data_IF_956580902796
#
_entry.id   IF_956580902796
#
_cell.length_a   1.000
_cell.length_b   1.000
_cell.length_c   1.000
_cell.angle_alpha   90.00
_cell.angle_beta   90.00
_cell.angle_gamma   90.00
#
_symmetry.space_group_name_H-M   'P 1'
#
loop_
_entity.id
_entity.type
_entity.pdbx_description
1 polymer ?
2 non-polymer ?
3 water ?
#
# COMPACT_ATOMS: atom_id res chain seq x y z
N UNK A 1 -12.91 -5.25 10.85
CA UNK A 1 -12.88 -6.42 9.99
C UNK A 1 -11.99 -6.26 8.77
N UNK A 2 -12.49 -6.69 7.61
CA UNK A 2 -11.74 -6.57 6.36
C UNK A 2 -12.58 -5.91 5.26
N UNK A 3 -13.53 -5.09 5.69
CA UNK A 3 -14.29 -4.23 4.78
C UNK A 3 -13.74 -2.81 4.86
N UNK A 4 -13.69 -2.13 3.71
CA UNK A 4 -13.06 -0.83 3.56
C UNK A 4 -13.38 0.19 4.67
N UNK A 5 -14.42 0.99 4.45
CA UNK A 5 -14.81 2.06 5.37
C UNK A 5 -13.79 3.21 5.53
N UNK A 7 -13.06 7.02 7.10
CA UNK A 7 -13.42 7.76 8.31
C UNK A 7 -14.40 8.90 7.91
N UNK A 8 -15.00 9.54 8.91
CA UNK A 8 -15.93 10.65 8.62
C UNK A 8 -15.17 11.79 7.91
N UNK A 9 -13.99 12.10 8.43
CA UNK A 9 -13.12 13.10 7.84
C UNK A 9 -12.81 12.80 6.37
N UNK A 10 -12.38 11.58 6.09
CA UNK A 10 -12.14 11.15 4.71
C UNK A 10 -13.38 11.32 3.81
N UNK A 11 -14.53 10.88 4.32
CA UNK A 11 -15.75 10.93 3.53
C UNK A 11 -16.00 12.36 3.11
N UNK A 12 -15.95 13.28 4.08
CA UNK A 12 -16.21 14.69 3.81
C UNK A 12 -15.17 15.29 2.86
N UNK A 13 -13.89 15.06 3.14
CA UNK A 13 -12.84 15.66 2.32
C UNK A 13 -12.70 15.06 0.92
N UNK A 14 -12.81 13.73 0.82
CA UNK A 14 -12.78 13.09 -0.49
C UNK A 14 -13.99 13.54 -1.30
N UNK A 15 -15.14 13.68 -0.64
CA UNK A 15 -16.34 14.20 -1.31
C UNK A 15 -16.06 15.59 -1.90
N UNK A 16 -15.51 16.48 -1.08
CA UNK A 16 -15.24 17.86 -1.54
C UNK A 16 -14.18 18.01 -2.65
N UNK A 17 -13.09 17.26 -2.55
CA UNK A 17 -12.03 17.33 -3.56
C UNK A 17 -12.41 16.57 -4.83
N UNK A 18 -13.33 15.62 -4.69
CA UNK A 18 -13.76 14.83 -5.83
C UNK A 18 -15.08 15.31 -6.40
N UNK A 19 -15.90 14.39 -6.87
CA UNK A 19 -17.24 14.72 -7.29
C UNK A 19 -18.19 13.54 -7.12
N UNK A 21 -21.29 10.88 -8.40
CA UNK A 21 -21.60 10.14 -9.60
C UNK A 21 -22.78 9.21 -9.28
N UNK A 22 -23.82 9.30 -10.09
CA UNK A 22 -24.96 8.41 -9.93
C UNK A 22 -24.80 7.27 -10.90
N UNK A 23 -25.18 6.09 -10.48
CA UNK A 23 -25.10 4.97 -11.40
C UNK A 23 -26.30 4.05 -11.22
N UNK A 24 -26.97 3.74 -12.32
CA UNK A 24 -28.21 2.98 -12.25
C UNK A 24 -27.94 1.50 -11.96
N UNK A 25 -28.94 0.85 -11.38
CA UNK A 25 -28.95 -0.60 -11.19
C UNK A 25 -28.61 -1.32 -12.48
N UNK A 26 -27.64 -2.23 -12.43
CA UNK A 26 -27.26 -3.01 -13.59
C UNK A 26 -26.17 -2.40 -14.44
N UNK A 27 -25.87 -1.12 -14.22
CA UNK A 27 -24.86 -0.45 -15.04
C UNK A 27 -23.42 -0.77 -14.62
N UNK A 28 -22.55 -0.91 -15.60
CA UNK A 28 -21.14 -1.12 -15.33
C UNK A 28 -20.48 0.24 -15.08
N UNK A 29 -19.58 0.27 -14.11
CA UNK A 29 -18.76 1.44 -13.84
C UNK A 29 -17.45 1.31 -14.62
N UNK A 30 -16.86 0.12 -14.54
CA UNK A 30 -15.73 -0.22 -15.39
C UNK A 30 -15.55 -1.74 -15.55
N UNK A 31 -14.80 -2.11 -16.58
CA UNK A 31 -14.54 -3.51 -16.88
C UNK A 31 -13.20 -3.95 -16.36
N UNK A 32 -13.12 -5.23 -15.98
CA UNK A 32 -11.88 -5.81 -15.53
C UNK A 32 -10.84 -5.77 -16.66
N UNK A 33 -9.64 -5.32 -16.33
CA UNK A 33 -8.57 -5.26 -17.31
C UNK A 33 -8.40 -3.89 -17.94
N UNK A 34 -9.32 -2.98 -17.67
CA UNK A 34 -9.29 -1.68 -18.30
C UNK A 34 -8.30 -0.74 -17.61
N UNK A 35 -7.93 0.32 -18.31
CA UNK A 35 -7.16 1.41 -17.76
C UNK A 35 -8.11 2.12 -16.80
N UNK A 36 -7.59 2.72 -15.74
CA UNK A 36 -8.45 3.47 -14.85
C UNK A 36 -7.62 4.21 -13.82
N UNK A 37 -7.81 5.51 -13.73
CA UNK A 37 -6.96 6.33 -12.86
C UNK A 37 -7.76 7.01 -11.75
N UNK A 38 -9.01 6.64 -11.57
CA UNK A 38 -9.77 7.21 -10.47
C UNK A 38 -10.18 6.12 -9.51
N UNK A 40 -13.04 5.18 -6.19
CA UNK A 40 -14.44 5.45 -5.87
C UNK A 40 -14.79 5.14 -4.43
N UNK A 41 -15.68 5.92 -3.85
CA UNK A 41 -16.29 5.55 -2.57
C UNK A 41 -17.81 5.41 -2.71
N UNK A 42 -18.34 4.26 -2.29
CA UNK A 42 -19.78 4.06 -2.25
C UNK A 42 -20.40 4.93 -1.13
N UNK A 43 -21.40 5.74 -1.46
CA UNK A 43 -22.15 6.40 -0.38
C UNK A 43 -23.62 5.97 -0.31
N UNK A 44 -24.17 5.46 -1.40
CA UNK A 44 -25.47 4.82 -1.34
C UNK A 44 -25.45 3.62 -2.25
N UNK A 45 -26.24 2.60 -1.90
CA UNK A 45 -26.42 1.44 -2.76
C UNK A 45 -25.32 0.41 -2.58
N UNK A 46 -24.91 -0.21 -3.67
CA UNK A 46 -23.93 -1.29 -3.58
C UNK A 46 -23.21 -1.55 -4.90
N UNK A 47 -21.89 -1.66 -4.83
CA UNK A 47 -21.12 -1.97 -6.01
C UNK A 47 -20.63 -3.41 -5.91
N UNK A 48 -20.75 -4.15 -7.00
CA UNK A 48 -20.24 -5.53 -7.03
C UNK A 48 -18.93 -5.60 -7.82
N UNK A 49 -17.94 -6.23 -7.21
CA UNK A 49 -16.65 -6.46 -7.86
C UNK A 49 -16.57 -7.89 -8.40
N UNK A 50 -16.29 -8.01 -9.69
CA UNK A 50 -16.17 -9.32 -10.34
C UNK A 50 -14.73 -9.58 -10.75
N UNK A 51 -14.06 -10.48 -10.04
CA UNK A 51 -12.65 -10.73 -10.26
C UNK A 51 -12.36 -11.79 -11.31
N UNK A 52 -13.40 -12.23 -12.01
CA UNK A 52 -13.21 -13.24 -13.04
C UNK A 52 -12.91 -14.60 -12.45
N UNK A 53 -12.54 -15.54 -13.34
CA UNK A 53 -12.45 -16.94 -12.98
C UNK A 53 -13.73 -17.39 -12.27
N UNK A 54 -13.56 -18.14 -11.19
CA UNK A 54 -14.70 -18.68 -10.46
C UNK A 54 -14.76 -18.11 -9.06
N UNK A 55 -14.18 -16.93 -8.90
CA UNK A 55 -14.07 -16.30 -7.60
C UNK A 55 -15.41 -15.77 -7.12
N UNK A 57 -17.97 -13.07 -5.80
CA UNK A 57 -18.15 -11.61 -5.94
C UNK A 57 -17.90 -10.91 -4.61
N UNK A 58 -17.42 -9.66 -4.67
CA UNK A 58 -17.35 -8.81 -3.49
C UNK A 58 -18.39 -7.72 -3.59
N UNK A 59 -19.06 -7.46 -2.48
CA UNK A 59 -20.17 -6.52 -2.42
C UNK A 59 -19.78 -5.36 -1.55
N UNK A 60 -19.77 -4.16 -2.12
CA UNK A 60 -19.32 -2.99 -1.38
C UNK A 60 -20.49 -2.04 -1.15
N UNK A 61 -20.82 -1.83 0.13
CA UNK A 61 -21.87 -0.90 0.51
C UNK A 61 -21.34 0.45 0.99
N UNK A 62 -22.24 1.34 1.41
CA UNK A 62 -21.92 2.73 1.76
C UNK A 62 -20.68 2.89 2.63
N UNK A 63 -19.81 3.83 2.26
CA UNK A 63 -18.59 4.04 3.02
C UNK A 63 -17.41 3.16 2.62
N UNK A 64 -17.64 2.18 1.75
CA UNK A 64 -16.53 1.35 1.27
C UNK A 64 -15.90 1.94 0.00
N UNK A 65 -14.60 1.77 -0.13
CA UNK A 65 -13.86 2.35 -1.25
C UNK A 65 -13.18 1.29 -2.10
N UNK A 66 -12.90 1.64 -3.35
CA UNK A 66 -12.29 0.70 -4.27
C UNK A 66 -11.70 1.47 -5.43
N UNK A 67 -10.78 0.86 -6.15
CA UNK A 67 -10.17 1.51 -7.30
C UNK A 67 -8.94 2.33 -6.97
N UNK A 68 -8.49 2.29 -5.72
CA UNK A 68 -7.31 3.06 -5.31
C UNK A 68 -6.04 2.58 -6.02
N UNK A 69 -5.98 1.31 -6.39
CA UNK A 69 -4.88 0.77 -7.18
C UNK A 69 -4.76 1.46 -8.54
N UNK A 70 -5.90 1.62 -9.21
CA UNK A 70 -5.95 2.33 -10.48
C UNK A 70 -5.50 3.77 -10.29
N UNK A 71 -5.87 4.34 -9.16
CA UNK A 71 -5.52 5.71 -8.85
C UNK A 71 -4.01 5.88 -8.61
N UNK A 72 -3.41 4.94 -7.89
CA UNK A 72 -2.07 5.11 -7.33
C UNK A 72 -0.93 4.54 -8.19
N UNK A 73 -1.29 3.62 -9.08
CA UNK A 73 -0.31 2.87 -9.85
C UNK A 73 -0.52 3.14 -11.33
N UNK A 74 0.41 3.83 -11.96
CA UNK A 74 0.29 4.14 -13.37
C UNK A 74 0.21 2.90 -14.23
N UNK A 75 -0.66 2.94 -15.24
CA UNK A 75 -0.87 1.84 -16.18
C UNK A 75 -1.34 0.55 -15.51
N UNK A 76 -1.92 0.67 -14.32
CA UNK A 76 -2.58 -0.44 -13.66
C UNK A 76 -3.77 -0.86 -14.50
N UNK A 77 -4.00 -2.17 -14.59
CA UNK A 77 -5.21 -2.67 -15.21
C UNK A 77 -6.17 -3.11 -14.12
N UNK A 78 -7.41 -2.65 -14.22
CA UNK A 78 -8.44 -2.94 -13.22
C UNK A 78 -8.48 -4.43 -12.88
N UNK A 79 -8.28 -4.75 -11.60
CA UNK A 79 -8.27 -6.12 -11.12
C UNK A 79 -9.66 -6.77 -11.14
N UNK A 80 -10.70 -5.95 -11.19
CA UNK A 80 -12.04 -6.49 -11.24
C UNK A 80 -12.93 -5.61 -12.08
N UNK A 81 -14.04 -6.18 -12.55
CA UNK A 81 -15.09 -5.37 -13.13
C UNK A 81 -15.95 -4.83 -12.00
N UNK A 82 -16.42 -3.59 -12.17
CA UNK A 82 -17.28 -2.96 -11.17
C UNK A 82 -18.62 -2.61 -11.78
N UNK A 83 -19.70 -2.91 -11.06
CA UNK A 83 -21.04 -2.70 -11.57
C UNK A 83 -22.05 -2.49 -10.44
N UNK A 84 -23.11 -1.73 -10.73
CA UNK A 84 -24.06 -1.38 -9.70
C UNK A 84 -25.11 -2.47 -9.54
N UNK A 85 -25.28 -2.95 -8.32
CA UNK A 85 -26.26 -3.98 -8.03
C UNK A 85 -27.63 -3.34 -8.02
N UNK A 86 -27.71 -2.17 -7.40
CA UNK A 86 -28.92 -1.40 -7.29
C UNK A 86 -28.52 0.02 -7.63
N UNK A 87 -29.48 0.93 -7.73
CA UNK A 87 -29.17 2.33 -7.98
C UNK A 87 -28.18 2.77 -6.91
N UNK A 88 -27.07 3.36 -7.31
CA UNK A 88 -26.02 3.68 -6.35
C UNK A 88 -25.49 5.08 -6.54
N UNK A 89 -24.88 5.62 -5.50
CA UNK A 89 -24.22 6.91 -5.64
C UNK A 89 -22.82 6.75 -5.09
N UNK A 90 -21.87 7.41 -5.76
CA UNK A 90 -20.45 7.24 -5.49
C UNK A 90 -19.76 8.58 -5.37
N UNK A 91 -18.73 8.63 -4.54
CA UNK A 91 -17.73 9.69 -4.66
C UNK A 91 -16.70 9.22 -5.68
N UNK A 92 -16.47 10.04 -6.70
CA UNK A 92 -15.44 9.76 -7.70
C UNK A 92 -14.25 10.71 -7.49
N UNK A 93 -13.08 10.13 -7.25
CA UNK A 93 -11.88 10.90 -6.97
C UNK A 93 -10.83 10.68 -8.06
N UNK A 94 -10.56 11.72 -8.83
CA UNK A 94 -9.63 11.64 -9.94
C UNK A 94 -8.18 11.85 -9.51
N UNK A 95 -7.27 11.42 -10.38
CA UNK A 95 -5.83 11.53 -10.14
C UNK A 95 -5.42 12.92 -9.65
N UNK A 96 -5.83 13.96 -10.38
CA UNK A 96 -5.53 15.34 -10.02
C UNK A 96 -6.15 15.74 -8.69
N UNK A 97 -7.37 15.26 -8.43
CA UNK A 97 -8.06 15.53 -7.17
C UNK A 97 -7.22 14.98 -6.02
N UNK A 98 -6.73 13.76 -6.19
CA UNK A 98 -5.95 13.11 -5.15
C UNK A 98 -4.65 13.88 -4.90
N UNK A 99 -4.01 14.33 -5.98
CA UNK A 99 -2.80 15.13 -5.81
C UNK A 99 -3.10 16.41 -5.04
N UNK A 100 -4.26 17.03 -5.31
CA UNK A 100 -4.65 18.23 -4.58
C UNK A 100 -4.83 17.93 -3.11
N UNK A 101 -5.45 16.78 -2.82
CA UNK A 101 -5.72 16.32 -1.46
C UNK A 101 -4.44 16.11 -0.66
N UNK A 102 -3.47 15.43 -1.28
CA UNK A 102 -2.17 15.20 -0.67
C UNK A 102 -1.55 16.53 -0.28
N UNK A 103 -1.59 17.50 -1.19
CA UNK A 103 -0.95 18.78 -0.98
C UNK A 103 -1.61 19.56 0.15
N UNK A 104 -2.94 19.47 0.24
CA UNK A 104 -3.66 20.21 1.26
C UNK A 104 -3.68 19.50 2.61
N UNK A 105 -3.72 18.16 2.59
CA UNK A 105 -3.78 17.42 3.85
C UNK A 105 -3.00 16.12 3.80
N UNK A 106 -1.66 16.24 3.79
CA UNK A 106 -0.81 15.04 3.66
C UNK A 106 -1.04 14.06 4.79
N UNK A 107 -1.33 14.56 5.98
CA UNK A 107 -1.48 13.69 7.14
C UNK A 107 -2.71 12.79 6.97
N UNK A 109 -4.13 11.89 4.18
CA UNK A 109 -3.81 10.97 3.09
C UNK A 109 -2.87 9.83 3.53
N UNK A 110 -1.88 10.15 4.35
CA UNK A 110 -0.93 9.13 4.81
C UNK A 110 -1.68 8.07 5.61
N UNK A 111 -2.59 8.53 6.47
CA UNK A 111 -3.38 7.61 7.27
C UNK A 111 -4.24 6.74 6.35
N UNK A 112 -4.84 7.36 5.34
CA UNK A 112 -5.62 6.61 4.38
C UNK A 112 -4.74 5.60 3.62
N UNK A 113 -3.55 6.02 3.18
CA UNK A 113 -2.70 5.13 2.39
C UNK A 113 -2.24 3.94 3.22
N UNK A 114 -1.99 4.21 4.49
CA UNK A 114 -1.63 3.17 5.44
C UNK A 114 -2.74 2.14 5.56
N UNK A 115 -3.98 2.61 5.77
CA UNK A 115 -5.12 1.72 5.81
C UNK A 115 -5.30 0.96 4.49
N UNK A 116 -5.00 1.59 3.38
CA UNK A 116 -5.06 0.92 2.08
C UNK A 116 -4.13 -0.30 2.00
N UNK A 117 -2.86 -0.08 2.36
CA UNK A 117 -1.87 -1.15 2.35
C UNK A 117 -2.31 -2.39 3.14
N UNK A 118 -2.82 -2.17 4.34
CA UNK A 118 -3.35 -3.26 5.14
C UNK A 118 -4.45 -4.02 4.39
N UNK A 119 -5.40 -3.26 3.81
CA UNK A 119 -6.50 -3.88 3.08
C UNK A 119 -5.96 -4.70 1.91
N UNK A 120 -5.03 -4.12 1.15
CA UNK A 120 -4.53 -4.72 -0.08
C UNK A 120 -3.63 -5.95 0.17
N UNK A 121 -2.86 -5.93 1.25
CA UNK A 121 -2.06 -7.09 1.60
C UNK A 121 -3.00 -8.22 2.04
N UNK A 122 -4.15 -7.84 2.56
CA UNK A 122 -5.18 -8.80 2.93
C UNK A 122 -6.23 -9.01 1.83
N UNK A 123 -5.83 -8.81 0.57
CA UNK A 123 -6.76 -8.97 -0.55
C UNK A 123 -6.36 -10.03 -1.59
N UNK A 124 -6.80 -9.84 -2.82
CA UNK A 124 -6.61 -10.83 -3.88
C UNK A 124 -7.49 -12.07 -3.66
N UNK A 125 -8.54 -12.17 -4.47
CA UNK A 125 -9.47 -13.30 -4.38
C UNK A 125 -9.03 -14.44 -5.31
N UNK B 3 13.34 -2.06 -8.62
CA UNK B 3 13.99 -2.04 -7.31
C UNK B 3 13.50 -0.88 -6.45
N UNK B 4 13.64 -1.04 -5.13
CA UNK B 4 13.14 -0.06 -4.16
C UNK B 4 13.69 1.34 -4.37
N UNK B 5 14.79 1.64 -3.68
CA UNK B 5 15.42 2.97 -3.70
C UNK B 5 14.60 4.09 -3.05
N UNK B 7 14.48 8.07 -1.69
CA UNK B 7 15.05 9.35 -2.11
C UNK B 7 16.14 9.77 -1.11
N UNK B 8 16.89 10.80 -1.45
CA UNK B 8 17.95 11.30 -0.58
C UNK B 8 17.32 11.83 0.72
N UNK B 9 16.18 12.51 0.57
CA UNK B 9 15.46 13.05 1.71
C UNK B 9 15.01 11.96 2.68
N UNK B 10 14.41 10.91 2.13
CA UNK B 10 14.04 9.73 2.91
C UNK B 10 15.22 9.08 3.63
N UNK B 11 16.34 8.95 2.94
CA UNK B 11 17.49 8.27 3.51
C UNK B 11 17.92 9.05 4.74
N UNK B 12 18.06 10.37 4.58
CA UNK B 12 18.51 11.20 5.66
C UNK B 12 17.53 11.15 6.83
N UNK B 13 16.24 11.30 6.53
CA UNK B 13 15.26 11.37 7.62
C UNK B 13 15.00 10.03 8.31
N UNK B 14 14.93 8.95 7.53
CA UNK B 14 14.69 7.63 8.10
C UNK B 14 15.87 7.26 9.00
N UNK B 15 17.07 7.60 8.54
CA UNK B 15 18.28 7.39 9.33
C UNK B 15 18.26 8.15 10.65
N UNK B 16 17.81 9.39 10.64
CA UNK B 16 17.77 10.17 11.88
C UNK B 16 16.67 9.70 12.85
N UNK B 17 15.51 9.33 12.30
CA UNK B 17 14.39 8.90 13.14
C UNK B 17 14.57 7.46 13.60
N UNK B 18 15.26 6.67 12.79
CA UNK B 18 15.53 5.29 13.15
C UNK B 18 16.89 5.13 13.80
N UNK B 19 17.57 4.04 13.47
CA UNK B 19 18.93 3.83 13.92
C UNK B 19 19.69 2.84 13.03
N UNK B 21 22.32 -0.36 12.11
CA UNK B 21 22.48 -1.75 12.53
C UNK B 21 23.52 -2.41 11.64
N UNK B 22 24.52 -3.03 12.25
CA UNK B 22 25.54 -3.75 11.51
C UNK B 22 25.20 -5.22 11.56
N UNK B 23 25.42 -5.91 10.46
CA UNK B 23 25.11 -7.32 10.42
C UNK B 23 26.14 -8.05 9.57
N UNK B 24 26.68 -9.13 10.12
CA UNK B 24 27.82 -9.79 9.47
C UNK B 24 27.38 -10.68 8.33
N UNK B 25 28.30 -10.90 7.41
CA UNK B 25 28.15 -11.86 6.32
C UNK B 25 27.65 -13.21 6.87
N UNK B 26 26.54 -13.68 6.33
CA UNK B 26 25.98 -14.96 6.74
C UNK B 26 24.95 -14.90 7.84
N UNK B 27 24.87 -13.76 8.52
CA UNK B 27 23.93 -13.63 9.64
C UNK B 27 22.49 -13.41 9.20
N UNK B 28 21.56 -14.01 9.94
CA UNK B 28 20.15 -13.82 9.69
C UNK B 28 19.67 -12.55 10.37
N UNK B 29 18.79 -11.82 9.70
CA UNK B 29 18.17 -10.62 10.25
C UNK B 29 16.80 -10.98 10.84
N UNK B 30 16.05 -11.76 10.08
CA UNK B 30 14.84 -12.39 10.55
C UNK B 30 14.48 -13.58 9.66
N UNK B 31 13.63 -14.45 10.20
CA UNK B 31 13.16 -15.64 9.49
C UNK B 31 11.80 -15.43 8.88
N UNK B 32 11.56 -16.13 7.78
CA UNK B 32 10.27 -16.10 7.11
C UNK B 32 9.20 -16.62 8.07
N UNK B 33 8.04 -16.00 8.07
CA UNK B 33 6.94 -16.42 8.92
C UNK B 33 6.98 -15.83 10.32
N UNK B 34 8.01 -15.03 10.62
CA UNK B 34 8.15 -14.47 11.95
C UNK B 34 7.39 -13.15 12.10
N UNK B 35 7.06 -12.84 13.35
CA UNK B 35 6.49 -11.56 13.71
C UNK B 35 7.57 -10.52 13.47
N UNK B 36 7.21 -9.25 13.27
CA UNK B 36 8.21 -8.24 13.00
C UNK B 36 7.56 -6.92 12.68
N UNK B 37 7.93 -5.87 13.41
CA UNK B 37 7.23 -4.60 13.28
C UNK B 37 8.18 -3.47 12.86
N UNK B 38 9.42 -3.78 12.53
CA UNK B 38 10.33 -2.75 12.04
C UNK B 38 10.64 -3.00 10.57
N UNK B 40 13.50 -1.94 7.26
CA UNK B 40 14.94 -1.73 7.08
C UNK B 40 15.29 -1.08 5.75
N UNK B 41 16.37 -0.30 5.75
CA UNK B 41 16.95 0.19 4.50
C UNK B 41 18.42 -0.23 4.43
N UNK B 42 18.79 -0.86 3.33
CA UNK B 42 20.19 -1.23 3.12
C UNK B 42 20.97 0.04 2.80
N UNK B 43 22.07 0.28 3.51
CA UNK B 43 22.94 1.40 3.10
C UNK B 43 24.33 0.93 2.67
N UNK B 44 24.76 -0.22 3.17
CA UNK B 44 25.96 -0.86 2.64
C UNK B 44 25.74 -2.36 2.58
N UNK B 45 26.35 -3.00 1.58
CA UNK B 45 26.36 -4.44 1.51
C UNK B 45 25.17 -4.96 0.71
N UNK B 46 24.60 -6.05 1.18
CA UNK B 46 23.51 -6.67 0.45
C UNK B 46 22.67 -7.57 1.32
N UNK B 47 21.35 -7.42 1.25
CA UNK B 47 20.47 -8.34 1.94
C UNK B 47 19.77 -9.25 0.95
N UNK B 48 19.70 -10.53 1.29
CA UNK B 48 18.99 -11.49 0.45
C UNK B 48 17.67 -11.84 1.10
N UNK B 49 16.61 -11.80 0.30
CA UNK B 49 15.30 -12.22 0.72
C UNK B 49 15.01 -13.64 0.22
N UNK B 50 14.60 -14.51 1.12
CA UNK B 50 14.27 -15.89 0.79
C UNK B 50 12.77 -16.16 1.01
N UNK B 51 12.02 -16.24 -0.08
CA UNK B 51 10.57 -16.40 0.00
C UNK B 51 10.13 -17.85 0.06
N UNK B 52 11.09 -18.75 0.28
CA UNK B 52 10.75 -20.14 0.51
C UNK B 52 10.32 -20.82 -0.77
N UNK B 53 9.96 -22.09 -0.63
CA UNK B 53 9.69 -22.95 -1.78
C UNK B 53 10.84 -22.83 -2.79
N UNK B 54 10.52 -22.82 -4.08
CA UNK B 54 11.56 -22.83 -5.11
C UNK B 54 11.73 -21.48 -5.80
N UNK B 55 11.36 -20.42 -5.11
CA UNK B 55 11.41 -19.10 -5.69
C UNK B 55 12.83 -18.54 -5.81
N UNK B 57 15.79 -15.96 -5.26
CA UNK B 57 16.18 -15.03 -4.20
C UNK B 57 16.14 -13.59 -4.74
N UNK B 58 15.78 -12.64 -3.87
CA UNK B 58 15.95 -11.23 -4.20
C UNK B 58 17.15 -10.65 -3.48
N UNK B 59 17.91 -9.84 -4.19
CA UNK B 59 19.13 -9.24 -3.71
C UNK B 59 18.94 -7.76 -3.59
N UNK B 60 19.07 -7.26 -2.35
CA UNK B 60 18.83 -5.85 -2.11
C UNK B 60 20.11 -5.11 -1.76
N UNK B 61 20.48 -4.16 -2.62
CA UNK B 61 21.68 -3.36 -2.42
C UNK B 61 21.35 -2.02 -1.78
N UNK B 62 22.39 -1.18 -1.58
CA UNK B 62 22.27 0.12 -0.91
C UNK B 62 21.10 0.96 -1.42
N UNK B 63 20.35 1.56 -0.51
CA UNK B 63 19.21 2.39 -0.92
C UNK B 63 17.87 1.66 -1.04
N UNK B 64 17.92 0.33 -1.05
CA UNK B 64 16.72 -0.47 -1.15
C UNK B 64 16.15 -0.78 0.24
N UNK B 65 14.82 -0.83 0.32
CA UNK B 65 14.12 -1.01 1.59
C UNK B 65 13.29 -2.26 1.59
N UNK B 66 12.97 -2.76 2.78
CA UNK B 66 12.14 -3.95 2.92
C UNK B 66 11.62 -4.03 4.34
N UNK B 67 10.59 -4.85 4.54
CA UNK B 67 10.04 -5.04 5.87
C UNK B 67 8.96 -4.03 6.20
N UNK B 68 8.64 -3.15 5.26
CA UNK B 68 7.59 -2.16 5.48
C UNK B 68 6.22 -2.81 5.75
N UNK B 69 6.01 -4.03 5.25
CA UNK B 69 4.77 -4.73 5.54
C UNK B 69 4.70 -5.07 7.03
N UNK B 70 5.80 -5.56 7.57
CA UNK B 70 5.87 -5.86 9.00
C UNK B 70 5.60 -4.59 9.79
N UNK B 71 6.20 -3.51 9.34
CA UNK B 71 6.01 -2.22 9.98
C UNK B 71 4.56 -1.73 9.98
N UNK B 72 3.87 -1.89 8.85
CA UNK B 72 2.62 -1.19 8.59
C UNK B 72 1.37 -2.00 8.93
N UNK B 73 1.53 -3.32 9.03
CA UNK B 73 0.41 -4.21 9.23
C UNK B 73 0.65 -5.00 10.52
N UNK B 74 -0.19 -4.80 11.52
CA UNK B 74 -0.04 -5.51 12.77
C UNK B 74 -0.22 -7.01 12.59
N UNK B 75 0.60 -7.77 13.30
CA UNK B 75 0.56 -9.24 13.27
C UNK B 75 0.86 -9.85 11.91
N UNK B 76 1.45 -9.05 11.00
CA UNK B 76 1.98 -9.55 9.74
C UNK B 76 3.05 -10.58 10.03
N UNK B 77 3.08 -11.66 9.25
CA UNK B 77 4.17 -12.61 9.36
C UNK B 77 5.14 -12.33 8.22
N UNK B 78 6.44 -12.35 8.51
CA UNK B 78 7.43 -12.02 7.50
C UNK B 78 7.27 -12.90 6.27
N UNK B 79 7.05 -12.26 5.12
CA UNK B 79 6.89 -12.96 3.85
C UNK B 79 8.18 -13.64 3.38
N UNK B 80 9.31 -13.16 3.85
CA UNK B 80 10.56 -13.83 3.48
C UNK B 80 11.49 -13.85 4.66
N UNK B 81 12.47 -14.74 4.58
CA UNK B 81 13.62 -14.67 5.48
C UNK B 81 14.60 -13.64 4.93
N UNK B 82 15.24 -12.90 5.84
CA UNK B 82 16.24 -11.90 5.46
C UNK B 82 17.59 -12.25 6.06
N UNK B 83 18.64 -12.18 5.25
CA UNK B 83 19.97 -12.50 5.72
C UNK B 83 21.04 -11.72 4.94
N UNK B 84 22.19 -11.54 5.58
CA UNK B 84 23.25 -10.74 4.98
C UNK B 84 24.17 -11.62 4.14
N UNK B 85 24.36 -11.20 2.90
CA UNK B 85 25.23 -11.89 1.97
C UNK B 85 26.68 -11.59 2.34
N UNK B 86 26.93 -10.31 2.63
CA UNK B 86 28.25 -9.81 2.98
C UNK B 86 28.02 -8.90 4.19
N UNK B 87 29.09 -8.42 4.81
CA UNK B 87 28.96 -7.48 5.91
C UNK B 87 28.11 -6.31 5.43
N UNK B 88 27.05 -6.00 6.18
CA UNK B 88 26.11 -5.01 5.70
C UNK B 88 25.81 -4.04 6.80
N UNK B 89 25.22 -2.91 6.41
CA UNK B 89 24.78 -1.92 7.38
C UNK B 89 23.40 -1.47 6.93
N UNK B 90 22.55 -1.19 7.92
CA UNK B 90 21.15 -0.95 7.67
C UNK B 90 20.66 0.20 8.49
N UNK B 91 19.70 0.94 7.93
CA UNK B 91 18.82 1.77 8.74
C UNK B 91 17.68 0.87 9.24
N UNK B 92 17.50 0.86 10.55
CA UNK B 92 16.43 0.10 11.18
C UNK B 92 15.43 1.14 11.68
N UNK B 93 14.18 1.00 11.23
CA UNK B 93 13.11 1.93 11.59
C UNK B 93 11.99 1.18 12.29
N UNK B 94 11.77 1.50 13.56
CA UNK B 94 10.74 0.84 14.35
C UNK B 94 9.38 1.52 14.26
N UNK B 95 8.37 0.80 14.74
CA UNK B 95 6.99 1.25 14.75
C UNK B 95 6.84 2.67 15.30
N UNK B 96 7.44 2.94 16.44
CA UNK B 96 7.35 4.25 17.09
C UNK B 96 8.08 5.33 16.30
N UNK B 97 9.24 4.96 15.76
CA UNK B 97 10.01 5.88 14.92
C UNK B 97 9.16 6.32 13.74
N UNK B 98 8.50 5.37 13.10
CA UNK B 98 7.67 5.69 11.95
C UNK B 98 6.51 6.60 12.36
N UNK B 99 5.91 6.33 13.52
CA UNK B 99 4.81 7.19 13.94
C UNK B 99 5.30 8.62 14.14
N UNK B 100 6.50 8.76 14.70
CA UNK B 100 7.12 10.07 14.89
C UNK B 100 7.30 10.79 13.56
N UNK B 101 7.88 10.07 12.60
CA UNK B 101 8.10 10.57 11.24
C UNK B 101 6.80 11.08 10.60
N UNK B 102 5.75 10.26 10.68
CA UNK B 102 4.45 10.65 10.15
C UNK B 102 4.02 11.97 10.77
N UNK B 103 4.22 12.10 12.08
CA UNK B 103 3.83 13.29 12.83
C UNK B 103 4.61 14.52 12.40
N UNK B 104 5.92 14.36 12.27
CA UNK B 104 6.78 15.47 11.90
C UNK B 104 6.69 15.79 10.41
N UNK B 105 6.58 14.77 9.57
CA UNK B 105 6.59 15.02 8.13
C UNK B 105 5.61 14.15 7.34
N UNK B 106 4.31 14.41 7.49
CA UNK B 106 3.33 13.54 6.83
C UNK B 106 3.46 13.54 5.33
N UNK B 107 3.89 14.65 4.74
CA UNK B 107 3.98 14.73 3.30
C UNK B 107 5.02 13.75 2.73
N UNK B 109 6.17 11.06 4.22
CA UNK B 109 5.67 9.71 4.48
C UNK B 109 4.62 9.27 3.45
N UNK B 110 3.73 10.19 3.07
CA UNK B 110 2.67 9.87 2.10
C UNK B 110 3.29 9.48 0.77
N UNK B 111 4.31 10.22 0.37
CA UNK B 111 5.02 9.96 -0.87
C UNK B 111 5.72 8.59 -0.81
N UNK B 112 6.36 8.32 0.32
CA UNK B 112 6.90 6.98 0.54
C UNK B 112 5.84 5.88 0.48
N UNK B 113 4.74 6.03 1.22
CA UNK B 113 3.70 5.00 1.25
C UNK B 113 3.19 4.72 -0.16
N UNK B 114 3.05 5.79 -0.92
CA UNK B 114 2.58 5.69 -2.29
C UNK B 114 3.50 4.82 -3.14
N UNK B 115 4.79 5.11 -3.10
CA UNK B 115 5.76 4.32 -3.82
C UNK B 115 5.74 2.88 -3.31
N UNK B 116 5.54 2.70 -2.01
CA UNK B 116 5.45 1.34 -1.43
C UNK B 116 4.35 0.54 -2.10
N UNK B 117 3.18 1.16 -2.24
CA UNK B 117 2.04 0.49 -2.83
C UNK B 117 2.36 0.05 -4.26
N UNK B 118 2.96 0.94 -5.04
CA UNK B 118 3.39 0.58 -6.38
C UNK B 118 4.34 -0.63 -6.37
N UNK B 119 5.28 -0.65 -5.44
CA UNK B 119 6.22 -1.75 -5.36
C UNK B 119 5.47 -3.04 -4.99
N UNK B 120 4.64 -2.98 -3.95
CA UNK B 120 3.98 -4.17 -3.41
C UNK B 120 2.94 -4.81 -4.35
N UNK B 121 2.43 -4.05 -5.30
CA UNK B 121 1.56 -4.63 -6.32
C UNK B 121 2.42 -4.91 -7.54
N UNK B 122 3.50 -5.67 -7.36
CA UNK B 122 4.47 -5.89 -8.44
C UNK B 122 5.28 -7.19 -8.73
N UNK B 123 5.87 -7.99 -7.81
CA UNK B 123 5.78 -8.23 -6.33
C UNK B 123 5.08 -9.56 -5.98
N UNK B 124 5.66 -10.26 -5.00
CA UNK B 124 5.23 -11.60 -4.62
C UNK B 124 5.62 -12.64 -5.68
N UNK B 125 6.72 -13.35 -5.44
CA UNK B 125 7.19 -14.38 -6.37
C UNK B 125 6.40 -15.67 -6.20
#
# INVERSE_FOLDING_TARGET
>A
GLHALXTAEELAFFARFGRXREIAAGQALFERGAVGTQXFIVVTGQIDLDFGEDLXLKHLGPGEFFGELGLLIGDHARSAGASASVDSRLIELAHDDFQRLVDHDPSXVAHFLRRSIVRVVNNEQLLIR
>B
GLHALXTAEELAFFARFGRXREIAAGQALFERGAVGTQXFIVVTGQIDLDFGEDLXLKHLGPGEFFGELGLLIGDHARSAGASASVDSRLIELAHDDFQRLVDHDPSXVAHFLRRSIVRVVNNEQLLIR
#
